data_IF_433285018102
#
_entry.id   IF_433285018102
#
_cell.length_a   1.000
_cell.length_b   1.000
_cell.length_c   1.000
_cell.angle_alpha   90.00
_cell.angle_beta   90.00
_cell.angle_gamma   90.00
#
_symmetry.space_group_name_H-M   'P 1'
#
loop_
_entity.id
_entity.type
_entity.pdbx_description
1 polymer ?
#
# COMPACT_ATOMS: atom_id res chain seq x y z
N UNK A 1 -36.34 -2.25 -28.49
CA UNK A 1 -35.64 -1.32 -27.30
C UNK A 1 -35.18 -2.30 -26.30
N UNK A 2 -33.95 -2.86 -26.29
CA UNK A 2 -33.17 -3.46 -25.32
C UNK A 2 -32.83 -2.24 -24.44
N UNK A 3 -33.01 -1.62 -23.88
CA UNK A 3 -32.16 -0.95 -22.77
C UNK A 3 -31.26 -2.33 -22.29
N UNK A 4 -30.02 -2.14 -23.06
CA UNK A 4 -28.90 -2.70 -22.45
C UNK A 4 -28.49 -1.60 -20.94
N UNK A 5 -29.19 -2.11 -19.80
CA UNK A 5 -28.46 -2.06 -19.24
C UNK A 5 -26.84 -2.33 -18.71
N UNK A 6 -26.25 -2.03 -19.44
CA UNK A 6 -24.68 -1.94 -18.94
C UNK A 6 -24.52 -1.63 -17.52
N UNK A 7 -25.02 -2.38 -16.73
CA UNK A 7 -24.50 -2.25 -15.44
C UNK A 7 -23.02 -1.72 -15.54
N UNK A 8 -22.70 -1.02 -15.76
CA UNK A 8 -21.32 -0.19 -15.66
C UNK A 8 -20.77 -0.96 -14.29
N UNK A 9 -20.23 -2.01 -14.39
CA UNK A 9 -19.43 -2.41 -13.38
C UNK A 9 -18.19 -1.20 -12.67
N UNK A 10 -18.82 -0.08 -12.04
CA UNK A 10 -18.25 0.30 -11.79
C UNK A 10 -16.84 -0.49 -11.21
N UNK A 11 -15.78 -0.24 -11.48
CA UNK A 11 -14.72 -0.97 -10.94
C UNK A 11 -14.47 -0.08 -9.67
N UNK A 12 -15.70 -1.18 -8.34
CA UNK A 12 -15.40 -1.00 -7.64
C UNK A 12 -14.03 -1.59 -7.13
N UNK A 13 -13.17 0.21 -6.21
CA UNK A 13 -12.38 -0.79 -5.63
C UNK A 13 -11.99 -1.70 -4.97
N UNK A 14 -11.21 -2.73 -4.97
CA UNK A 14 -11.30 -4.01 -4.24
C UNK A 14 -10.30 -2.93 -2.76
N UNK A 15 -10.97 -3.76 -1.57
CA UNK A 15 -9.93 -3.67 -0.40
C UNK A 15 -9.65 -4.64 0.18
N UNK A 16 -8.15 -4.22 0.05
CA UNK A 16 -7.46 -5.00 -0.14
C UNK A 16 -6.70 -5.63 1.38
N UNK A 17 -7.30 -6.23 2.11
CA UNK A 17 -6.58 -6.34 3.67
C UNK A 17 -5.02 -7.10 3.59
N UNK A 18 -4.39 -5.96 4.86
CA UNK A 18 -2.77 -6.63 5.12
C UNK A 18 -2.58 -8.04 5.26
N UNK A 19 -3.68 -8.85 5.96
CA UNK A 19 -3.66 -9.96 6.35
C UNK A 19 -4.26 -11.15 4.81
N UNK A 20 -4.22 -10.63 3.82
CA UNK A 20 -4.46 -11.36 2.78
C UNK A 20 -3.42 -11.10 1.70
N UNK A 21 -2.55 -10.47 1.64
CA UNK A 21 -1.50 -10.21 0.92
C UNK A 21 -0.50 -11.23 0.96
N UNK A 22 -0.10 -12.01 1.34
CA UNK A 22 0.55 -12.89 0.97
C UNK A 22 0.20 -14.42 1.48
N UNK A 23 0.71 -15.43 0.86
CA UNK A 23 0.38 -16.80 1.00
C UNK A 23 1.23 -17.09 2.34
N UNK A 24 1.11 -18.04 3.05
CA UNK A 24 1.44 -18.48 4.55
C UNK A 24 3.08 -18.17 4.30
N UNK A 25 3.95 -17.72 5.06
CA UNK A 25 5.45 -17.74 5.20
C UNK A 25 6.00 -19.30 5.16
N UNK A 26 6.62 -20.21 4.17
CA UNK A 26 7.10 -21.00 3.90
C UNK A 26 8.47 -20.58 3.83
N UNK A 27 10.01 -21.96 4.22
CA UNK A 27 11.05 -22.23 3.73
C UNK A 27 11.34 -21.86 2.55
N UNK A 28 10.50 -21.64 1.55
CA UNK A 28 10.98 -20.87 0.33
C UNK A 28 10.86 -19.15 -0.02
N UNK A 29 10.28 -18.98 1.24
CA UNK A 29 10.16 -17.30 1.26
C UNK A 29 8.56 -16.83 0.94
N UNK A 30 8.82 -15.38 1.41
CA UNK A 30 7.18 -15.06 0.91
C UNK A 30 6.70 -14.88 -0.37
N UNK A 31 5.55 -15.33 -0.50
CA UNK A 31 5.01 -15.55 -1.61
C UNK A 31 3.74 -14.57 -1.37
N UNK A 32 3.05 -13.76 -2.91
CA UNK A 32 1.96 -13.33 -2.81
C UNK A 32 0.63 -13.78 -3.18
N UNK A 33 -0.23 -13.65 -2.66
CA UNK A 33 -1.33 -14.45 -2.13
C UNK A 33 -2.20 -14.24 -4.29
N UNK A 34 -2.85 -15.22 -4.17
CA UNK A 34 -3.66 -15.34 -5.51
C UNK A 34 -4.60 -13.59 -5.79
N UNK A 35 -4.80 -13.08 -4.60
CA UNK A 35 -5.69 -12.03 -4.46
C UNK A 35 -4.96 -10.67 -4.75
N UNK A 36 -4.03 -10.51 -4.28
CA UNK A 36 -2.83 -9.91 -4.22
C UNK A 36 -2.45 -10.12 -5.77
N UNK A 37 -1.66 -10.89 -6.46
CA UNK A 37 -1.83 -11.15 -8.22
C UNK A 37 -2.77 -10.43 -8.99
N UNK A 38 -3.89 -11.06 -8.15
CA UNK A 38 -5.23 -10.67 -9.52
C UNK A 38 -5.65 -8.69 -8.89
N UNK A 39 -5.33 -8.61 -8.13
CA UNK A 39 -5.17 -6.98 -7.88
C UNK A 39 -4.05 -6.51 -8.61
N UNK A 40 -3.11 -6.62 -9.10
CA UNK A 40 -1.69 -6.17 -9.48
C UNK A 40 -2.26 -5.35 -10.96
N UNK A 41 -1.54 -4.07 -10.87
CA UNK A 41 -2.17 -2.94 -11.78
C UNK A 41 -3.76 -2.35 -11.26
N UNK A 42 -4.43 -3.19 -10.99
CA UNK A 42 -5.96 -2.33 -10.55
C UNK A 42 -5.89 -0.88 -9.47
N UNK A 43 -6.63 -0.34 -9.35
CA UNK A 43 -7.36 0.43 -7.82
C UNK A 43 -7.47 -0.41 -7.10
N UNK A 44 -6.75 -0.22 -5.79
CA UNK A 44 -7.05 -1.28 -5.05
C UNK A 44 -7.02 0.15 -3.50
N UNK A 45 -8.00 -0.35 -2.26
CA UNK A 45 -8.06 0.63 -1.26
C UNK A 45 -7.46 -0.61 -0.34
N UNK A 46 -6.74 -0.07 0.87
CA UNK A 46 -6.14 -0.58 1.97
C UNK A 46 -6.04 0.67 3.04
N UNK A 47 -6.25 0.02 4.26
CA UNK A 47 -6.50 0.31 5.59
C UNK A 47 -5.44 0.30 6.58
N UNK A 48 -5.09 1.21 6.99
CA UNK A 48 -4.19 1.27 8.00
C UNK A 48 -3.53 2.59 8.88
N UNK A 49 -2.28 2.42 9.00
CA UNK A 49 -1.53 3.96 9.59
C UNK A 49 -0.33 4.51 9.04
N UNK A 50 -0.48 5.73 8.97
CA UNK A 50 0.90 6.30 8.54
C UNK A 50 2.28 5.86 9.50
N UNK A 51 2.83 5.53 8.79
CA UNK A 51 4.30 5.58 9.67
C UNK A 51 4.58 6.86 9.55
N UNK A 52 5.49 7.57 10.82
CA UNK A 52 6.32 8.88 10.42
C UNK A 52 7.26 8.75 9.07
N UNK A 53 6.98 9.79 7.86
CA UNK A 53 7.97 9.99 6.24
C UNK A 53 9.15 9.95 6.90
N UNK A 54 10.08 9.20 6.35
CA UNK A 54 11.48 9.11 5.84
C UNK A 54 11.76 10.80 5.86
N UNK A 55 11.25 11.55 4.95
CA UNK A 55 11.34 12.84 4.70
C UNK A 55 10.53 13.56 4.26
N UNK A 56 10.63 15.05 5.42
CA UNK A 56 9.42 16.06 5.14
C UNK A 56 9.46 15.97 3.38
N UNK A 57 8.01 16.78 3.15
CA UNK A 57 7.50 17.14 1.85
C UNK A 57 7.78 15.85 0.53
N UNK A 58 7.88 14.73 1.01
CA UNK A 58 7.61 13.84 -0.01
C UNK A 58 6.24 13.23 -0.25
N UNK A 59 6.24 12.94 -1.80
CA UNK A 59 5.21 11.90 -1.66
C UNK A 59 5.04 10.50 -1.72
N UNK A 60 6.35 10.26 -0.59
CA UNK A 60 6.09 8.71 -0.37
C UNK A 60 5.86 8.62 1.83
N UNK A 61 5.38 7.03 1.81
CA UNK A 61 5.08 7.17 3.06
C UNK A 61 4.94 5.75 3.18
N UNK A 62 4.92 4.76 4.17
CA UNK A 62 4.68 3.63 4.55
C UNK A 62 3.45 3.50 5.27
N UNK A 63 2.73 2.81 4.68
CA UNK A 63 1.09 2.42 5.25
C UNK A 63 1.60 1.08 6.32
N UNK A 64 1.03 1.10 7.31
CA UNK A 64 1.19 -0.27 8.43
C UNK A 64 -0.02 -0.63 8.55
N UNK A 65 0.32 -1.60 9.25
CA UNK A 65 -1.27 -2.46 9.60
C UNK A 65 -1.59 -2.38 11.35
N UNK A 66 -0.47 -1.81 12.12
CA UNK A 66 -0.34 -1.97 13.15
C UNK A 66 0.03 -0.15 13.15
N UNK A 67 -0.05 0.50 14.20
CA UNK A 67 0.38 1.93 14.62
C UNK A 67 1.58 1.91 14.81
N UNK A 68 2.69 2.53 14.43
CA UNK A 68 4.33 2.75 14.41
C UNK A 68 4.70 4.07 14.97
N UNK A 69 5.38 4.13 15.65
CA UNK A 69 5.78 5.72 16.17
C UNK A 69 7.13 6.62 15.14
N UNK A 70 7.97 4.90 15.14
CA UNK A 70 9.31 5.52 13.99
C UNK A 70 8.92 4.09 12.89
N UNK A 71 9.36 4.77 11.94
CA UNK A 71 9.57 3.70 11.00
C UNK A 71 10.65 2.44 11.19
N UNK A 72 9.77 1.45 11.17
CA UNK A 72 11.12 0.40 11.66
C UNK A 72 11.74 -0.07 10.17
N UNK A 73 11.31 0.85 9.33
CA UNK A 73 12.38 -0.08 7.99
C UNK A 73 12.49 0.75 7.33
N UNK A 74 13.46 2.09 7.94
CA UNK A 74 13.64 2.86 7.16
C UNK A 74 15.55 2.89 7.14
N UNK A 75 15.78 1.45 7.89
CA UNK A 75 16.98 1.31 7.64
C UNK A 75 17.57 0.34 6.28
N UNK A 76 18.50 0.42 5.62
CA UNK A 76 18.50 -0.34 4.33
C UNK A 76 18.62 -1.66 4.49
N UNK A 77 18.62 -2.32 5.44
CA UNK A 77 19.05 -3.56 5.55
C UNK A 77 17.70 -4.24 6.24
N UNK A 78 16.95 -3.95 6.05
CA UNK A 78 15.31 -4.72 7.14
C UNK A 78 14.82 -5.57 5.53
N UNK A 79 14.50 -6.74 6.09
CA UNK A 79 13.83 -7.07 5.16
C UNK A 79 12.85 -6.86 4.77
N UNK A 80 11.81 -7.27 3.81
CA UNK A 80 10.68 -7.07 3.80
C UNK A 80 9.83 -7.91 4.31
N UNK A 81 8.87 -7.26 5.48
CA UNK A 81 8.01 -7.06 6.50
C UNK A 81 6.51 -7.58 5.35
N UNK A 82 5.82 -8.37 6.31
CA UNK A 82 4.38 -8.46 5.66
C UNK A 82 3.01 -7.82 5.82
N UNK A 83 3.67 -6.55 6.99
CA UNK A 83 2.56 -5.95 7.58
C UNK A 83 2.84 -4.37 6.98
N UNK A 84 3.74 -4.00 5.88
CA UNK A 84 4.17 -2.66 5.43
C UNK A 84 3.85 -2.56 3.60
N UNK A 85 3.05 -1.52 3.21
CA UNK A 85 2.97 -1.20 1.89
C UNK A 85 3.59 -0.03 1.66
N UNK A 86 4.33 0.37 0.71
CA UNK A 86 4.81 1.84 0.04
C UNK A 86 3.94 2.41 -0.23
N UNK A 87 3.31 3.59 -0.12
CA UNK A 87 2.25 4.68 -0.64
C UNK A 87 3.24 5.89 -1.50
N UNK A 88 3.35 5.72 -2.89
CA UNK A 88 3.67 6.85 -3.81
C UNK A 88 2.06 7.79 -3.92
N UNK A 89 2.02 8.63 -3.39
CA UNK A 89 0.82 9.76 -3.10
C UNK A 89 1.34 10.98 -4.31
N UNK A 90 -0.44 11.05 -5.40
CA UNK A 90 -0.29 12.33 -6.22
C UNK A 90 0.32 13.70 -5.64
N UNK A 91 0.27 13.75 -4.62
CA UNK A 91 0.41 14.84 -4.23
C UNK A 91 1.62 14.76 -2.92
N UNK A 92 2.50 16.15 -2.60
CA UNK A 92 3.19 15.83 -1.11
C UNK A 92 2.55 15.69 -0.06
N UNK A 93 2.84 14.79 0.61
CA UNK A 93 1.96 14.12 1.57
C UNK A 93 2.52 15.05 2.88
N UNK A 94 1.29 15.64 3.47
CA UNK A 94 1.10 16.25 5.06
C UNK A 94 1.17 14.97 5.73
N UNK A 95 1.74 14.43 6.58
CA UNK A 95 1.79 14.20 7.49
C UNK A 95 0.88 13.48 8.28
N UNK A 96 0.34 12.51 8.81
CA UNK A 96 -1.17 12.34 9.72
C UNK A 96 -0.65 11.61 10.91
N UNK A 97 -0.76 12.01 12.15
CA UNK A 97 -0.66 10.94 13.34
C UNK A 97 -0.88 10.09 13.21
N UNK A 98 0.37 8.87 13.54
CA UNK A 98 0.86 7.27 13.16
C UNK A 98 -0.43 6.64 14.02
N UNK A 99 -1.40 7.26 14.95
CA UNK A 99 -2.13 6.38 15.81
C UNK A 99 -3.22 6.61 15.12
N UNK A 100 -3.26 7.82 14.06
CA UNK A 100 -4.76 7.98 13.04
C UNK A 100 -4.92 6.93 11.82
N UNK A 101 -6.29 6.12 11.97
CA UNK A 101 -6.36 5.05 11.18
C UNK A 101 -6.70 6.16 9.47
N UNK A 102 -5.99 5.17 8.63
CA UNK A 102 -6.28 6.65 6.92
C UNK A 102 -6.78 5.20 6.67
N UNK A 103 -7.48 5.88 5.07
CA UNK A 103 -7.81 4.75 4.00
C UNK A 103 -6.96 5.02 2.79
N UNK A 104 -6.20 4.53 2.20
CA UNK A 104 -5.35 4.96 0.87
C UNK A 104 -6.12 3.74 -0.34
N UNK A 105 -6.09 4.64 -1.16
CA UNK A 105 -6.39 4.45 -2.83
C UNK A 105 -5.44 4.54 -3.65
N UNK A 106 -5.44 3.44 -4.26
CA UNK A 106 -4.01 3.88 -5.02
C UNK A 106 -4.01 2.46 -6.71
N UNK A 107 -2.97 2.13 -7.54
CA UNK A 107 -2.90 1.33 -8.13
C UNK A 107 -1.72 0.29 -7.37
N UNK A 108 -2.09 -1.15 -7.33
CA UNK A 108 -1.28 -1.73 -7.14
C UNK A 108 -0.18 -2.01 -7.76
N UNK A 109 0.90 -2.01 -7.33
CA UNK A 109 2.04 -2.98 -7.88
C UNK A 109 2.79 -4.01 -7.42
N UNK A 110 2.96 -5.23 -8.03
CA UNK A 110 3.73 -5.85 -7.37
C UNK A 110 4.87 -6.27 -7.61
N UNK A 111 6.02 -6.76 -6.98
CA UNK A 111 7.37 -6.98 -7.20
C UNK A 111 8.28 -6.09 -6.75
N UNK A 112 9.74 -6.18 -6.81
CA UNK A 112 11.00 -5.52 -6.50
C UNK A 112 11.04 -4.20 -7.09
N UNK A 113 11.38 -2.92 -6.51
CA UNK A 113 10.93 -1.59 -6.64
C UNK A 113 12.33 -1.37 -6.17
N UNK A 114 13.11 -0.47 -6.15
CA UNK A 114 14.18 0.33 -5.76
C UNK A 114 13.67 2.09 -5.88
N UNK A 115 13.54 2.48 -5.13
CA UNK A 115 13.11 4.12 -4.99
C UNK A 115 14.84 4.68 -5.35
N UNK A 116 14.36 5.21 -5.98
CA UNK A 116 15.97 6.35 -6.89
C UNK A 116 16.07 7.27 -5.66
N UNK A 117 15.78 8.01 -5.38
CA UNK A 117 15.51 9.35 -4.17
C UNK A 117 16.16 8.37 -2.99
N UNK A 118 15.32 7.67 -2.46
CA UNK A 118 15.58 6.93 -0.62
C UNK A 118 16.42 5.98 -0.86
N UNK A 119 16.56 5.25 -2.13
CA UNK A 119 17.17 3.98 -2.29
C UNK A 119 16.21 2.41 -1.46
N UNK A 120 15.24 2.69 -1.15
CA UNK A 120 14.34 2.27 -0.23
C UNK A 120 13.76 0.77 -1.27
N UNK A 121 13.82 -0.45 -0.90
CA UNK A 121 13.27 -1.46 -1.68
C UNK A 121 12.18 -2.29 -1.46
N UNK A 122 10.90 -1.91 -1.98
CA UNK A 122 9.32 -2.93 -1.60
C UNK A 122 9.28 -3.56 -2.55
N UNK A 123 8.38 -4.35 -2.13
CA UNK A 123 7.70 -5.63 -2.60
C UNK A 123 6.09 -5.23 -3.12
N UNK A 124 5.70 -4.67 -2.82
CA UNK A 124 4.19 -4.13 -2.74
C UNK A 124 4.02 -2.56 -2.37
N UNK A 125 3.48 -1.84 -3.39
CA UNK A 125 3.15 -0.49 -3.31
C UNK A 125 2.18 -0.24 -3.96
N UNK A 126 1.80 0.96 -3.67
CA UNK A 126 0.38 1.67 -4.18
C UNK A 126 0.74 3.09 -4.95
N UNK A 127 0.56 3.07 -6.04
CA UNK A 127 1.12 4.58 -7.21
C UNK A 127 -0.03 5.15 -7.56
N UNK A 128 0.19 6.44 -7.38
CA UNK A 128 -1.23 8.04 -8.13
C UNK A 128 -2.06 7.31 -6.67
N UNK A 129 -1.21 7.36 -5.24
CA UNK A 129 -2.39 7.60 -4.30
C UNK A 129 -3.19 8.74 -3.85
N UNK A 130 -4.04 8.20 -3.12
CA UNK A 130 -4.92 9.57 -2.23
C UNK A 130 -5.47 8.52 -0.60
N UNK A 131 -5.35 9.65 0.32
CA UNK A 131 -5.99 9.14 1.30
C UNK A 131 -6.58 9.94 2.30
N UNK A 132 -7.19 9.10 2.87
CA UNK A 132 -7.89 10.12 3.83
C UNK A 132 -7.76 9.50 5.35
N UNK A 133 -8.25 10.07 6.41
CA UNK A 133 -8.43 9.77 7.92
C UNK A 133 -10.02 8.76 7.85
N UNK A 134 -10.10 7.83 8.77
CA UNK A 134 -11.24 6.94 8.77
C UNK A 134 -11.65 6.71 9.98
N UNK A 135 -12.54 6.60 10.40
CA UNK A 135 -13.17 6.73 12.03
C UNK A 135 -12.78 4.81 12.22
#
# INVERSE_FOLDING_TARGET
>A
PLLCMHGQAQAQEQLLGFDSLYLSNTVLGLKFSTQTLAAKGKNVRMRGYMAPPLKPESNFFVLTRDPVAICPFCSSDAEWPVDIVVIYAKKTVVPINFSERIEVQGVLEVGSFIDPVTGFVSQLRLRDAEFRKIR
#
